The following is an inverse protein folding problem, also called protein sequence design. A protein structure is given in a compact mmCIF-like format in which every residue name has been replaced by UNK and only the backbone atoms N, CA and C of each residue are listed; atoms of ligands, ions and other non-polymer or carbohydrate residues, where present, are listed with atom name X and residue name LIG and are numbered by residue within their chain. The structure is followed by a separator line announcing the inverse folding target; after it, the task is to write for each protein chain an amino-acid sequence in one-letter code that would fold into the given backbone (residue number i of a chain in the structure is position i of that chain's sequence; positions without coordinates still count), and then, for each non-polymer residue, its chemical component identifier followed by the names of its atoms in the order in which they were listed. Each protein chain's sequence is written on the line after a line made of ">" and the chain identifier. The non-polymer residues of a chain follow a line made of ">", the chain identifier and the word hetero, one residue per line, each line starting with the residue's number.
data_IF_895976404897
#
_entry.id   IF_895976404897
#
_cell.length_a   1.000
_cell.length_b   1.000
_cell.length_c   1.000
_cell.angle_alpha   90.00
_cell.angle_beta   90.00
_cell.angle_gamma   90.00
#
_symmetry.space_group_name_H-M   'P 1'
#
loop_
_entity.id
_entity.type
_entity.pdbx_description
1 polymer ?
#
# COMPACT_ATOMS: atom_id res chain seq x y z
N UNK A 1 -35.64 13.19 33.22
CA UNK A 1 -34.76 13.99 32.41
C UNK A 1 -35.15 13.48 30.93
N UNK A 2 -35.53 14.29 29.95
CA UNK A 2 -36.33 14.14 28.78
C UNK A 2 -35.24 14.01 27.57
N UNK A 3 -35.45 13.05 26.88
CA UNK A 3 -35.05 12.98 25.01
C UNK A 3 -35.18 14.05 24.19
N UNK A 4 -34.48 14.66 23.72
CA UNK A 4 -34.48 15.82 22.67
C UNK A 4 -35.03 15.46 21.68
N UNK A 5 -36.07 15.19 20.95
CA UNK A 5 -36.69 15.04 19.37
C UNK A 5 -35.95 15.99 18.60
N UNK A 6 -35.75 15.29 17.80
CA UNK A 6 -35.48 16.37 16.48
C UNK A 6 -36.08 16.36 15.76
N UNK A 7 -37.13 17.07 15.22
CA UNK A 7 -37.77 17.50 14.28
C UNK A 7 -37.37 17.21 13.03
N UNK A 8 -37.51 15.98 12.39
CA UNK A 8 -37.46 15.52 11.37
C UNK A 8 -38.39 16.58 10.13
N UNK A 9 -37.84 17.70 9.18
CA UNK A 9 -38.76 18.36 8.23
C UNK A 9 -39.47 17.26 7.25
N UNK A 10 -40.17 16.62 7.33
CA UNK A 10 -41.24 15.94 6.09
C UNK A 10 -41.06 16.72 4.96
N UNK A 11 -40.31 17.09 4.28
CA UNK A 11 -40.92 17.97 3.03
C UNK A 11 -41.79 16.61 2.18
N UNK A 12 -42.75 17.55 2.03
CA UNK A 12 -44.04 16.90 1.11
C UNK A 12 -43.66 16.97 -0.43
N UNK A 13 -43.54 15.50 -0.47
CA UNK A 13 -43.01 15.38 -2.33
C UNK A 13 -44.26 16.13 -3.18
N UNK A 14 -43.73 17.52 -4.07
CA UNK A 14 -44.42 18.09 -5.02
C UNK A 14 -45.04 16.54 -5.96
N UNK A 15 -46.55 16.54 -5.84
CA UNK A 15 -47.34 15.45 -6.85
C UNK A 15 -46.68 15.66 -7.98
N UNK A 16 -46.06 16.19 -9.14
CA UNK A 16 -45.27 16.49 -10.50
C UNK A 16 -43.84 15.91 -10.27
N UNK A 17 -43.35 15.81 -8.48
CA UNK A 17 -42.18 14.85 -8.66
C UNK A 17 -42.50 13.65 -8.53
N UNK A 18 -43.34 12.76 -8.62
CA UNK A 18 -43.35 11.23 -8.45
C UNK A 18 -43.76 10.60 -9.86
N UNK A 19 -44.21 11.72 -11.27
CA UNK A 19 -44.02 11.07 -12.22
C UNK A 19 -42.84 10.61 -12.83
N UNK A 20 -42.93 9.44 -13.88
CA UNK A 20 -41.56 9.03 -14.73
C UNK A 20 -41.43 9.51 -15.71
N UNK A 21 -40.40 10.06 -16.11
CA UNK A 21 -39.30 10.40 -17.01
C UNK A 21 -40.73 10.41 -18.25
N UNK A 22 -40.84 9.46 -18.46
CA UNK A 22 -41.63 9.29 -20.01
C UNK A 22 -43.16 9.81 -19.99
N UNK A 23 -43.94 10.10 -18.37
CA UNK A 23 -44.99 10.62 -18.28
C UNK A 23 -44.75 12.79 -18.21
N UNK A 24 -43.44 12.96 -18.20
CA UNK A 24 -43.17 14.33 -18.31
C UNK A 24 -42.93 14.54 -19.36
N UNK A 25 -42.07 14.30 -19.99
CA UNK A 25 -41.97 13.97 -21.47
C UNK A 25 -43.29 13.83 -22.19
N UNK A 26 -44.21 13.24 -22.43
CA UNK A 26 -45.37 12.91 -23.39
C UNK A 26 -46.52 13.78 -23.00
N UNK A 27 -46.59 14.17 -21.17
CA UNK A 27 -47.80 14.73 -20.72
C UNK A 27 -48.01 16.22 -21.21
N UNK A 28 -46.75 16.92 -21.83
CA UNK A 28 -47.08 18.29 -22.19
C UNK A 28 -47.46 18.51 -23.70
N UNK A 29 -46.66 17.15 -24.53
CA UNK A 29 -47.14 17.27 -25.65
C UNK A 29 -49.05 16.92 -25.92
N UNK A 30 -49.37 15.98 -25.13
CA UNK A 30 -50.67 15.97 -25.11
C UNK A 30 -51.41 16.91 -24.84
N UNK A 31 -51.02 17.52 -23.96
CA UNK A 31 -51.38 18.92 -23.43
C UNK A 31 -51.48 20.14 -24.33
N UNK A 32 -51.00 20.03 -24.84
CA UNK A 32 -50.52 21.24 -26.51
C UNK A 32 -51.16 20.43 -27.24
N UNK A 33 -51.55 19.19 -28.01
CA UNK A 33 -52.05 19.01 -28.79
C UNK A 33 -53.83 18.78 -28.38
N UNK A 34 -54.40 18.35 -27.32
CA UNK A 34 -55.09 18.36 -26.82
C UNK A 34 -56.05 20.50 -26.88
N UNK A 35 -55.43 21.34 -26.89
CA UNK A 35 -54.99 22.92 -26.37
C UNK A 35 -55.47 22.85 -28.04
N UNK A 36 -54.53 22.73 -29.13
CA UNK A 36 -54.78 22.58 -30.35
C UNK A 36 -56.16 22.54 -31.32
N UNK A 37 -56.51 20.76 -30.58
CA UNK A 37 -57.58 20.42 -30.85
C UNK A 37 -58.73 21.58 -30.41
N UNK A 38 -58.67 21.85 -29.41
CA UNK A 38 -59.95 22.63 -28.27
C UNK A 38 -59.73 24.14 -29.19
N UNK A 39 -59.06 24.75 -29.64
CA UNK A 39 -58.59 25.83 -30.61
C UNK A 39 -59.40 25.72 -32.02
N UNK A 40 -59.02 24.61 -32.77
CA UNK A 40 -59.40 24.21 -33.96
C UNK A 40 -61.19 23.59 -33.56
N UNK A 41 -61.42 23.45 -32.96
CA UNK A 41 -62.82 22.84 -32.58
C UNK A 41 -63.61 24.69 -32.49
N UNK A 42 -63.25 25.28 -31.46
CA UNK A 42 -63.75 26.74 -31.17
C UNK A 42 -63.78 27.32 -32.37
N UNK A 43 -62.73 27.44 -33.30
CA UNK A 43 -62.98 28.41 -34.64
C UNK A 43 -63.79 27.68 -35.23
N UNK A 44 -63.62 26.22 -36.10
CA UNK A 44 -64.87 26.07 -36.70
C UNK A 44 -66.39 26.40 -36.26
N UNK A 45 -66.43 26.11 -34.71
CA UNK A 45 -67.74 26.66 -34.35
C UNK A 45 -68.02 27.87 -34.33
N UNK A 46 -67.38 28.70 -34.92
CA UNK A 46 -67.60 30.11 -35.17
C UNK A 46 -67.07 30.53 -37.17
N UNK A 47 -68.48 29.86 -37.51
CA UNK A 47 -68.36 30.28 -38.82
C UNK A 47 -68.26 32.23 -39.20
N UNK A 48 -67.56 32.34 -39.61
CA UNK A 48 -67.23 33.99 -40.14
C UNK A 48 -65.48 34.29 -40.58
N UNK A 49 -64.38 33.50 -39.71
CA UNK A 49 -63.33 33.69 -39.49
C UNK A 49 -62.75 33.61 -40.76
N UNK A 50 -61.33 34.21 -41.29
CA UNK A 50 -60.61 34.29 -42.09
C UNK A 50 -59.72 32.97 -42.34
N UNK A 51 -59.73 32.58 -43.25
CA UNK A 51 -58.26 31.12 -43.56
C UNK A 51 -57.24 31.87 -43.03
N UNK A 52 -56.69 33.06 -42.62
CA UNK A 52 -55.57 33.50 -42.43
C UNK A 52 -55.11 33.58 -41.54
N UNK A 53 -56.39 33.47 -40.32
CA UNK A 53 -56.48 33.41 -39.10
C UNK A 53 -56.21 32.54 -38.70
N UNK A 54 -57.00 31.17 -39.22
CA UNK A 54 -56.79 29.27 -38.81
C UNK A 54 -55.35 29.33 -39.20
N UNK A 55 -54.70 29.91 -40.02
CA UNK A 55 -53.15 29.24 -40.53
C UNK A 55 -52.32 29.78 -39.47
N UNK A 56 -52.46 30.99 -39.21
CA UNK A 56 -51.77 31.54 -38.08
C UNK A 56 -51.52 31.10 -36.75
N UNK A 57 -52.89 30.85 -36.46
CA UNK A 57 -53.29 29.98 -34.98
C UNK A 57 -52.16 28.70 -34.94
N UNK A 58 -52.09 28.28 -36.20
CA UNK A 58 -51.81 26.70 -36.39
C UNK A 58 -50.01 26.64 -36.25
N UNK A 59 -49.62 27.59 -37.34
CA UNK A 59 -48.48 27.81 -37.31
C UNK A 59 -48.16 28.51 -35.91
N UNK A 60 -48.62 29.01 -35.10
CA UNK A 60 -48.22 29.72 -33.77
C UNK A 60 -47.76 28.64 -32.76
N UNK A 61 -48.89 27.83 -32.73
CA UNK A 61 -49.28 25.88 -31.79
C UNK A 61 -47.72 25.08 -32.22
N UNK A 62 -47.87 25.15 -33.72
CA UNK A 62 -46.55 24.37 -33.82
C UNK A 62 -45.27 24.33 -33.66
N UNK A 63 -45.12 25.75 -33.70
CA UNK A 63 -43.42 26.58 -32.82
C UNK A 63 -43.33 26.23 -31.90
N UNK A 64 -44.98 26.84 -30.68
CA UNK A 64 -44.14 26.80 -29.65
C UNK A 64 -44.32 24.83 -29.23
N UNK A 65 -44.75 23.81 -30.21
CA UNK A 65 -44.80 22.80 -29.20
C UNK A 65 -43.52 22.11 -29.92
N UNK A 66 -42.84 22.85 -31.25
CA UNK A 66 -41.18 22.33 -31.48
C UNK A 66 -40.70 23.49 -29.97
N UNK A 67 -40.67 24.49 -29.96
CA UNK A 67 -39.84 25.32 -28.74
C UNK A 67 -40.03 24.29 -27.39
N UNK A 68 -40.98 23.96 -27.38
CA UNK A 68 -41.04 23.05 -25.72
C UNK A 68 -40.71 22.07 -25.82
N UNK A 69 -40.88 20.91 -26.87
CA UNK A 69 -40.34 20.01 -27.20
C UNK A 69 -38.16 19.79 -27.49
N UNK A 70 -37.71 21.26 -27.75
CA UNK A 70 -36.36 21.48 -27.62
C UNK A 70 -36.24 21.68 -26.26
N UNK A 71 -36.89 22.59 -25.67
CA UNK A 71 -36.47 23.02 -24.21
C UNK A 71 -36.40 21.30 -23.63
N UNK A 72 -37.40 20.68 -23.54
CA UNK A 72 -37.32 19.45 -22.66
C UNK A 72 -36.17 18.83 -22.93
N UNK A 73 -35.83 18.50 -24.50
CA UNK A 73 -34.59 17.59 -25.28
C UNK A 73 -33.31 18.12 -24.66
N UNK A 74 -32.93 19.52 -24.54
CA UNK A 74 -32.12 19.72 -24.26
C UNK A 74 -32.06 19.65 -22.57
N UNK A 75 -32.54 19.57 -21.55
CA UNK A 75 -32.77 19.62 -20.31
C UNK A 75 -32.25 18.03 -20.01
N UNK A 76 -32.83 17.39 -21.20
CA UNK A 76 -32.67 16.06 -20.38
C UNK A 76 -31.00 15.35 -21.26
N UNK A 77 -31.10 16.08 -22.59
CA UNK A 77 -29.52 15.96 -22.66
C UNK A 77 -28.23 16.53 -21.77
N UNK A 78 -28.72 17.85 -21.39
CA UNK A 78 -27.92 18.30 -20.47
C UNK A 78 -27.81 16.90 -18.63
N UNK A 79 -28.74 16.76 -18.47
CA UNK A 79 -28.62 15.60 -17.24
C UNK A 79 -27.69 14.76 -17.32
N UNK A 80 -28.00 13.54 -18.72
CA UNK A 80 -27.33 12.83 -19.62
C UNK A 80 -26.21 13.04 -19.66
N UNK A 81 -25.83 14.22 -20.06
CA UNK A 81 -23.84 14.90 -20.83
C UNK A 81 -23.41 14.64 -18.81
N UNK A 82 -24.05 15.27 -17.66
CA UNK A 82 -23.38 15.51 -16.62
C UNK A 82 -23.37 14.15 -16.55
N UNK A 83 -23.55 12.55 -16.60
CA UNK A 83 -23.85 10.99 -16.01
C UNK A 83 -22.40 10.90 -16.89
N UNK A 84 -22.69 10.93 -17.72
CA UNK A 84 -21.34 10.72 -18.78
C UNK A 84 -20.24 11.19 -18.47
N UNK A 85 -20.39 12.84 -18.13
CA UNK A 85 -18.96 13.28 -17.85
C UNK A 85 -18.52 12.72 -16.32
N UNK A 86 -18.77 12.28 -15.69
CA UNK A 86 -18.71 11.97 -14.07
C UNK A 86 -18.44 10.67 -14.19
N UNK A 87 -18.49 9.63 -15.12
CA UNK A 87 -18.42 8.34 -15.51
C UNK A 87 -16.69 8.40 -16.24
N UNK A 88 -16.92 9.31 -16.99
CA UNK A 88 -14.90 9.49 -17.72
C UNK A 88 -14.13 10.19 -16.72
N UNK A 89 -14.81 10.50 -15.33
CA UNK A 89 -13.69 11.39 -14.81
C UNK A 89 -13.59 10.05 -13.83
N UNK A 90 -14.62 9.31 -13.34
CA UNK A 90 -14.33 7.86 -12.12
C UNK A 90 -13.47 6.92 -12.93
N UNK A 91 -13.77 6.96 -14.24
CA UNK A 91 -12.59 6.42 -15.33
C UNK A 91 -11.22 6.53 -15.54
N UNK A 92 -10.95 7.94 -15.11
CA UNK A 92 -9.52 8.25 -15.03
C UNK A 92 -9.38 8.63 -13.47
N UNK A 93 -9.66 7.72 -12.55
CA UNK A 93 -9.34 7.30 -11.30
C UNK A 93 -9.62 8.55 -10.30
N UNK A 94 -11.10 9.64 -10.57
CA UNK A 94 -10.98 10.63 -9.30
C UNK A 94 -12.55 9.90 -9.00
N UNK A 95 -12.34 9.46 -7.88
CA UNK A 95 -13.58 8.70 -6.87
C UNK A 95 -14.29 9.66 -6.23
N UNK A 96 -13.83 11.07 -5.99
CA UNK A 96 -14.30 12.17 -5.67
C UNK A 96 -16.05 12.64 -5.87
N UNK A 97 -16.26 12.70 -6.89
CA UNK A 97 -17.31 12.69 -7.96
C UNK A 97 -18.33 12.17 -7.41
N UNK A 98 -19.31 13.38 -7.29
CA UNK A 98 -20.88 13.16 -6.90
C UNK A 98 -21.58 13.89 -7.88
N UNK A 99 -23.06 12.81 -8.51
CA UNK A 99 -24.01 13.47 -9.23
C UNK A 99 -24.98 14.36 -8.26
N UNK A 100 -25.17 15.54 -8.12
CA UNK A 100 -26.16 16.17 -7.67
C UNK A 100 -26.88 16.03 -8.27
N UNK A 101 -28.24 15.25 -8.24
CA UNK A 101 -29.51 15.18 -9.23
C UNK A 101 -30.76 15.13 -7.73
N UNK A 102 -31.24 15.71 -7.50
CA UNK A 102 -32.27 16.02 -6.37
C UNK A 102 -34.06 15.31 -7.12
N UNK A 103 -33.89 15.11 -8.40
CA UNK A 103 -35.07 14.46 -8.82
C UNK A 103 -35.29 13.17 -8.26
N UNK A 104 -36.62 12.53 -8.40
CA UNK A 104 -37.10 11.21 -8.16
C UNK A 104 -37.90 10.88 -9.54
N UNK A 105 -37.57 11.10 -10.77
CA UNK A 105 -37.48 10.72 -11.78
C UNK A 105 -36.18 9.56 -12.25
N UNK A 106 -36.19 8.43 -13.14
CA UNK A 106 -35.26 7.82 -13.56
C UNK A 106 -33.68 8.37 -13.91
N UNK A 107 -34.13 9.45 -13.75
CA UNK A 107 -32.26 9.97 -14.14
C UNK A 107 -31.57 10.51 -13.02
N UNK A 108 -32.68 10.99 -11.88
CA UNK A 108 -32.19 11.16 -10.05
C UNK A 108 -31.98 9.72 -9.84
N UNK A 109 -32.83 8.80 -9.54
CA UNK A 109 -32.04 6.83 -9.56
C UNK A 109 -30.87 7.00 -10.49
N UNK A 110 -30.76 6.94 -11.24
CA UNK A 110 -29.59 6.87 -12.29
C UNK A 110 -28.14 7.12 -11.42
N UNK A 111 -28.24 8.74 -11.31
CA UNK A 111 -27.26 9.27 -10.28
C UNK A 111 -26.86 9.12 -9.19
N UNK A 112 -28.28 8.39 -8.42
CA UNK A 112 -27.75 7.93 -6.67
C UNK A 112 -26.97 6.17 -7.31
N UNK A 113 -28.05 5.34 -8.17
CA UNK A 113 -26.94 3.87 -8.61
C UNK A 113 -25.82 4.53 -8.74
N UNK A 114 -25.54 5.27 -9.60
CA UNK A 114 -23.90 5.96 -9.85
C UNK A 114 -23.19 6.02 -9.21
N UNK A 115 -23.64 7.25 -7.75
CA UNK A 115 -23.13 7.56 -6.57
C UNK A 115 -22.44 6.32 -6.03
N UNK A 116 -23.11 5.66 -5.42
CA UNK A 116 -23.58 4.38 -4.86
C UNK A 116 -22.04 3.08 -5.25
N UNK A 117 -21.92 3.41 -6.63
CA UNK A 117 -21.12 2.62 -7.21
C UNK A 117 -19.97 3.29 -7.08
N UNK A 118 -19.56 4.97 -7.07
CA UNK A 118 -18.57 4.99 -6.84
C UNK A 118 -17.90 5.31 -5.60
N UNK A 119 -18.89 5.18 -4.30
CA UNK A 119 -18.55 4.74 -2.99
C UNK A 119 -18.01 3.30 -3.02
N UNK A 120 -18.93 2.46 -3.25
CA UNK A 120 -18.62 1.24 -3.20
C UNK A 120 -16.66 1.07 -3.71
N UNK A 121 -16.84 1.87 -4.87
CA UNK A 121 -15.27 1.80 -5.39
C UNK A 121 -13.98 2.65 -4.63
N UNK A 122 -14.43 3.67 -4.11
CA UNK A 122 -13.72 4.22 -3.25
C UNK A 122 -13.46 3.49 -1.82
N UNK A 123 -14.33 2.64 -1.43
CA UNK A 123 -14.10 1.80 -0.27
C UNK A 123 -13.28 0.51 -0.91
N UNK A 124 -13.29 0.05 -1.43
CA UNK A 124 -12.52 -0.80 -2.27
C UNK A 124 -11.33 -0.60 -2.41
N UNK A 125 -10.96 0.79 -2.87
CA UNK A 125 -9.60 1.66 -3.62
C UNK A 125 -9.11 1.48 -2.30
N UNK A 126 -9.56 1.97 -1.27
CA UNK A 126 -8.97 2.52 0.46
C UNK A 126 -8.56 1.09 1.03
N UNK A 127 -9.14 -0.05 0.85
CA UNK A 127 -8.98 -0.96 1.76
C UNK A 127 -7.96 -1.77 0.55
N UNK A 128 -7.62 -2.05 -0.50
CA UNK A 128 -6.50 -2.45 -1.63
C UNK A 128 -5.43 -1.68 -0.62
N UNK A 129 -5.41 -0.20 -0.80
CA UNK A 129 -4.32 0.73 -0.05
C UNK A 129 -3.84 0.13 1.12
N UNK A 130 -5.11 -0.36 2.09
CA UNK A 130 -4.60 -0.72 3.74
C UNK A 130 -3.87 -2.21 3.11
N UNK A 131 -4.98 -2.81 2.66
CA UNK A 131 -4.04 -4.34 2.52
C UNK A 131 -2.65 -4.33 2.00
N UNK A 132 -2.30 -3.24 1.17
CA UNK A 132 -1.42 -3.15 0.27
C UNK A 132 -0.07 -2.91 0.92
N UNK A 133 -0.56 -2.19 2.23
CA UNK A 133 0.42 -2.07 3.17
C UNK A 133 1.26 -3.05 4.19
N UNK A 134 0.10 -4.22 4.02
CA UNK A 134 0.80 -5.31 5.15
C UNK A 134 1.40 -6.62 4.39
N UNK A 135 1.60 -5.89 3.10
CA UNK A 135 2.63 -6.76 2.20
C UNK A 135 3.32 -6.13 1.12
N UNK A 136 4.63 -6.63 0.90
CA UNK A 136 5.49 -6.01 -0.20
C UNK A 136 4.55 -6.42 -1.55
N UNK A 137 4.97 -5.42 -1.84
CA UNK A 137 4.71 -5.41 -3.84
C UNK A 137 5.35 -6.74 -4.16
N UNK A 138 6.45 -7.39 -4.31
CA UNK A 138 6.72 -8.33 -4.56
C UNK A 138 5.87 -9.78 -4.06
N UNK A 139 5.80 -9.96 -2.80
CA UNK A 139 5.08 -11.05 -2.26
C UNK A 139 3.82 -10.82 -3.19
N UNK A 140 2.68 -9.89 -3.38
CA UNK A 140 1.52 -9.59 -3.10
C UNK A 140 1.49 -9.73 -4.85
N UNK A 141 2.28 -9.41 -6.03
CA UNK A 141 2.64 -10.19 -7.33
C UNK A 141 2.83 -11.59 -7.41
N UNK A 142 3.01 -12.03 -6.18
CA UNK A 142 3.76 -13.84 -6.17
C UNK A 142 2.27 -14.21 -5.89
N UNK A 143 1.68 -13.51 -4.89
CA UNK A 143 0.18 -14.15 -4.52
C UNK A 143 -1.03 -14.16 -5.19
N UNK A 144 -0.70 -12.67 -6.18
CA UNK A 144 -1.75 -12.95 -7.09
C UNK A 144 -1.57 -13.85 -9.03
N UNK A 145 -0.24 -13.90 -9.15
CA UNK A 145 -0.03 -14.61 -10.03
C UNK A 145 0.19 -16.42 -10.07
N UNK A 146 0.52 -16.59 -9.06
CA UNK A 146 0.63 -18.07 -8.39
C UNK A 146 -0.47 -19.11 -7.50
N UNK A 147 -1.25 -17.74 -7.20
CA UNK A 147 -2.77 -18.35 -6.20
C UNK A 147 -1.91 -18.07 -4.33
N UNK A 148 -2.83 -18.22 -3.68
CA UNK A 148 -2.33 -19.09 -2.33
C UNK A 148 -2.20 -20.46 -2.09
N UNK A 149 -0.97 -21.20 -1.77
CA UNK A 149 -0.90 -22.14 -1.85
C UNK A 149 0.37 -22.28 -0.31
N UNK A 150 -0.41 -22.59 0.80
CA UNK A 150 -0.14 -23.06 1.58
C UNK A 150 1.10 -24.42 1.83
N UNK A 151 1.68 -24.65 0.75
CA UNK A 151 2.92 -25.68 0.85
C UNK A 151 3.74 -25.18 0.97
N UNK A 152 4.31 -23.44 0.32
CA UNK A 152 5.23 -22.58 0.47
C UNK A 152 5.94 -23.66 -0.82
N UNK A 153 7.41 -22.59 -1.41
CA UNK A 153 7.96 -23.16 -2.25
C UNK A 153 9.47 -23.15 -1.46
N UNK A 154 10.48 -24.32 -1.61
CA UNK A 154 11.38 -24.70 -0.93
C UNK A 154 12.57 -23.83 -1.93
N UNK A 155 13.23 -22.84 -1.38
CA UNK A 155 14.22 -22.03 -2.30
C UNK A 155 15.68 -22.05 -0.76
N UNK A 156 16.86 -21.33 -1.59
CA UNK A 156 17.51 -20.94 -0.96
C UNK A 156 17.62 -19.17 -0.75
N UNK A 157 17.70 -19.03 0.28
CA UNK A 157 17.80 -17.79 0.48
C UNK A 157 18.78 -16.97 1.29
N UNK A 158 19.47 -15.62 1.49
CA UNK A 158 19.50 -14.99 2.36
C UNK A 158 19.12 -14.26 3.38
N UNK A 159 19.29 -14.47 4.95
CA UNK A 159 18.48 -14.22 6.02
C UNK A 159 19.13 -13.30 6.43
N UNK A 160 18.50 -12.13 6.48
CA UNK A 160 18.81 -11.12 8.12
C UNK A 160 18.03 -10.83 9.38
N UNK A 161 18.95 -11.29 10.45
CA UNK A 161 18.38 -11.41 11.24
C UNK A 161 18.84 -9.49 12.15
N UNK A 162 17.72 -8.69 12.47
CA UNK A 162 18.26 -7.58 13.07
C UNK A 162 17.69 -7.05 14.42
N UNK A 163 17.93 -6.76 15.08
CA UNK A 163 17.69 -6.70 16.62
C UNK A 163 18.49 -5.07 17.20
N UNK A 164 17.79 -4.43 18.18
CA UNK A 164 18.28 -3.64 18.84
C UNK A 164 18.76 -4.06 20.30
N UNK A 165 20.44 -3.51 20.46
CA UNK A 165 20.77 -3.60 21.73
C UNK A 165 20.41 -2.85 22.90
N UNK A 166 20.05 -3.88 23.65
CA UNK A 166 20.25 -3.37 25.35
C UNK A 166 18.10 -2.95 25.25
N UNK A 167 17.53 -3.32 24.20
CA UNK A 167 16.14 -2.80 24.28
C UNK A 167 15.40 -2.82 25.19
N UNK A 168 15.73 -3.60 25.74
CA UNK A 168 14.91 -3.83 27.00
C UNK A 168 14.54 -2.85 28.02
N UNK A 169 16.32 -2.64 28.80
CA UNK A 169 16.72 -1.24 29.34
C UNK A 169 15.99 -0.24 28.44
N UNK A 170 16.05 0.22 27.33
CA UNK A 170 15.79 1.34 26.77
C UNK A 170 13.85 1.23 26.70
N UNK A 171 13.22 -0.21 26.54
CA UNK A 171 11.74 0.32 26.62
C UNK A 171 11.24 0.45 28.16
N UNK A 172 12.03 -0.09 29.34
CA UNK A 172 11.69 0.63 30.37
C UNK A 172 11.72 1.85 31.12
N UNK A 173 12.67 2.78 30.34
CA UNK A 173 12.64 3.96 30.36
C UNK A 173 11.68 5.36 29.65
N UNK A 174 11.04 4.84 29.10
CA UNK A 174 9.98 4.92 28.23
C UNK A 174 8.45 4.69 28.30
N UNK A 175 7.42 5.57 28.26
CA UNK A 175 5.91 5.58 27.87
C UNK A 175 5.92 4.55 26.64
N UNK A 176 4.51 4.34 27.26
CA UNK A 176 4.43 2.97 25.19
C UNK A 176 4.13 3.99 24.56
N UNK A 177 3.59 5.65 23.91
CA UNK A 177 3.17 6.25 23.24
C UNK A 177 4.80 6.77 22.99
N UNK A 178 5.53 7.03 23.63
CA UNK A 178 6.94 7.20 22.97
C UNK A 178 8.06 5.99 22.50
N UNK A 179 7.83 4.80 23.20
CA UNK A 179 8.27 3.69 22.45
C UNK A 179 7.30 3.08 21.11
N UNK A 180 6.21 3.30 21.28
CA UNK A 180 5.69 2.74 19.70
C UNK A 180 6.12 3.89 18.55
N UNK A 181 6.01 5.24 19.32
CA UNK A 181 6.75 6.45 18.10
C UNK A 181 7.99 6.06 17.75
N UNK A 182 9.14 5.90 18.97
CA UNK A 182 10.40 4.92 18.37
C UNK A 182 10.62 3.40 17.68
N UNK A 183 9.32 2.48 17.69
CA UNK A 183 9.74 1.37 17.26
C UNK A 183 9.02 1.93 15.50
N UNK A 184 8.22 2.65 15.32
CA UNK A 184 7.91 2.99 13.82
C UNK A 184 8.93 3.51 13.28
N UNK A 185 9.75 4.56 13.65
CA UNK A 185 10.60 5.16 13.30
C UNK A 185 11.93 4.23 13.04
N UNK A 186 12.28 3.08 14.00
CA UNK A 186 13.30 2.32 13.70
C UNK A 186 12.54 1.31 12.20
N UNK A 187 12.12 0.96 12.72
CA UNK A 187 11.04 0.21 11.10
C UNK A 187 10.56 0.57 10.43
N UNK A 188 10.89 1.76 9.74
CA UNK A 188 10.20 2.79 8.99
C UNK A 188 11.87 2.62 8.21
N UNK A 189 12.80 3.17 8.91
CA UNK A 189 14.19 3.19 8.46
C UNK A 189 15.08 1.85 7.86
N UNK A 190 14.77 0.37 9.04
CA UNK A 190 14.86 -0.56 8.17
C UNK A 190 14.10 -1.02 6.99
N UNK A 191 13.10 -1.14 7.29
CA UNK A 191 11.92 -1.65 6.25
C UNK A 191 12.30 -1.05 4.81
N UNK A 192 12.79 0.28 5.26
CA UNK A 192 13.15 1.43 3.57
C UNK A 192 14.41 0.89 2.83
N UNK A 193 15.76 0.72 3.76
CA UNK A 193 16.77 0.03 3.37
C UNK A 193 16.62 -1.80 3.00
N UNK A 194 16.03 -2.09 3.72
CA UNK A 194 15.69 -3.64 2.81
C UNK A 194 14.78 -3.31 1.68
N UNK A 195 14.03 -2.74 1.69
CA UNK A 195 13.34 -2.84 0.06
C UNK A 195 14.31 -2.10 -0.58
N UNK A 196 14.94 -0.90 -0.85
CA UNK A 196 15.87 -0.51 -1.91
C UNK A 196 16.87 -1.67 -2.11
N UNK A 197 17.23 -2.49 -1.23
CA UNK A 197 17.91 -2.95 -1.62
C UNK A 197 17.36 -4.78 -2.06
N UNK A 198 16.23 -4.49 -2.34
CA UNK A 198 15.37 -5.38 -3.18
C UNK A 198 15.21 -6.72 -2.14
N UNK A 199 14.81 -6.91 -1.08
CA UNK A 199 14.76 -7.87 0.25
C UNK A 199 13.37 -7.44 0.23
N UNK A 200 12.74 -8.33 1.67
CA UNK A 200 11.18 -8.36 1.99
C UNK A 200 11.09 -8.53 3.36
N UNK A 201 10.65 -8.00 4.09
CA UNK A 201 10.24 -7.64 5.71
C UNK A 201 9.53 -9.39 5.90
N UNK A 202 9.99 -10.07 6.63
CA UNK A 202 9.48 -11.12 7.07
C UNK A 202 8.22 -11.47 7.84
N UNK A 203 9.13 -10.78 9.36
CA UNK A 203 8.18 -10.06 10.54
C UNK A 203 8.66 -9.37 11.19
N UNK A 204 7.85 -8.45 11.73
CA UNK A 204 8.41 -7.71 12.80
C UNK A 204 8.14 -8.54 14.31
N UNK A 205 9.18 -8.57 15.23
CA UNK A 205 9.12 -9.20 16.41
C UNK A 205 9.60 -8.54 17.75
N UNK A 206 8.97 -7.34 18.21
CA UNK A 206 9.35 -6.29 19.05
C UNK A 206 10.34 -6.04 18.28
N UNK A 207 11.35 -5.70 19.14
CA UNK A 207 12.57 -4.82 18.57
C UNK A 207 13.41 -5.95 17.71
N UNK A 208 13.43 -7.27 17.11
CA UNK A 208 13.82 -7.82 16.45
C UNK A 208 12.72 -7.77 15.15
N UNK A 209 13.45 -7.88 13.97
CA UNK A 209 13.32 -7.58 12.52
C UNK A 209 13.74 -9.04 11.74
N UNK A 210 12.96 -9.82 11.12
CA UNK A 210 13.56 -10.69 9.92
C UNK A 210 13.34 -10.32 8.87
N UNK A 211 14.59 -10.35 7.93
CA UNK A 211 14.40 -9.51 6.47
C UNK A 211 14.92 -10.93 5.48
N UNK A 212 14.85 -11.23 4.32
CA UNK A 212 15.02 -12.08 3.41
C UNK A 212 15.23 -11.54 2.44
N UNK A 213 16.51 -11.94 0.82
CA UNK A 213 16.57 -11.81 -0.31
C UNK A 213 16.64 -13.24 -1.01
N UNK A 214 16.38 -13.66 -2.14
CA UNK A 214 16.15 -13.96 -3.13
C UNK A 214 14.17 -15.18 -3.30
N UNK A 215 13.60 -14.28 -2.61
CA UNK A 215 12.05 -15.51 -2.62
C UNK A 215 10.85 -14.26 -2.57
N UNK A 216 10.14 -13.97 -2.91
CA UNK A 216 9.36 -15.22 -3.66
C UNK A 216 9.96 -15.46 -4.90
N UNK A 217 10.12 -14.30 -6.10
CA UNK A 217 10.86 -14.90 -7.16
C UNK A 217 12.31 -15.80 -7.35
N UNK A 218 12.51 -16.53 -7.52
CA UNK A 218 13.81 -16.84 -7.69
C UNK A 218 15.08 -16.12 -8.47
N UNK A 219 16.11 -16.06 -7.99
CA UNK A 219 17.38 -14.95 -8.13
C UNK A 219 18.46 -15.95 -7.94
N UNK A 220 19.48 -15.65 -9.12
CA UNK A 220 20.69 -16.16 -8.72
C UNK A 220 21.32 -15.89 -7.11
N UNK A 221 21.91 -16.93 -6.49
CA UNK A 221 22.09 -16.58 -5.24
C UNK A 221 22.74 -15.76 -4.80
N UNK A 222 24.06 -15.49 -5.94
CA UNK A 222 24.98 -14.72 -5.58
C UNK A 222 24.32 -13.30 -5.54
N UNK A 223 23.34 -12.88 -6.85
CA UNK A 223 22.57 -11.66 -6.74
C UNK A 223 22.07 -11.84 -5.19
N UNK A 224 21.62 -11.99 -4.98
CA UNK A 224 20.23 -12.09 -3.60
C UNK A 224 21.54 -12.42 -2.27
N UNK A 225 22.67 -12.84 -2.12
CA UNK A 225 23.72 -12.48 -1.31
C UNK A 225 24.63 -11.48 -1.22
N UNK A 226 24.81 -10.87 -2.65
CA UNK A 226 25.67 -9.97 -2.17
C UNK A 226 24.33 -8.56 -2.25
N UNK A 227 23.44 -8.36 -2.43
CA UNK A 227 22.15 -7.76 -2.59
C UNK A 227 21.96 -7.43 -0.71
N UNK A 228 21.61 -8.46 -0.02
CA UNK A 228 21.57 -8.48 1.33
C UNK A 228 22.66 -8.42 2.33
N UNK A 229 24.12 -8.66 2.00
CA UNK A 229 25.39 -7.83 2.42
C UNK A 229 25.54 -6.63 2.02
N UNK A 230 25.14 -6.18 1.42
CA UNK A 230 24.98 -4.48 1.01
C UNK A 230 24.14 -3.40 1.47
N UNK A 231 22.82 -4.02 1.67
CA UNK A 231 21.81 -3.87 2.60
C UNK A 231 22.22 -4.08 3.95
N UNK A 232 22.68 -4.81 4.70
CA UNK A 232 23.14 -4.97 5.70
C UNK A 232 24.56 -3.36 6.02
N UNK A 233 25.29 -3.48 5.22
CA UNK A 233 26.74 -2.30 5.18
C UNK A 233 25.43 -0.78 5.54
N UNK A 234 24.65 -0.77 4.22
CA UNK A 234 23.66 0.20 4.29
C UNK A 234 22.66 0.75 5.99
N UNK A 235 22.44 -0.41 6.03
CA UNK A 235 21.97 -0.43 7.52
C UNK A 235 22.40 0.08 8.94
N UNK A 236 23.80 -0.18 8.63
CA UNK A 236 24.87 0.31 9.55
C UNK A 236 24.69 1.59 9.47
N UNK A 237 24.90 2.59 8.74
CA UNK A 237 24.97 4.29 8.31
C UNK A 237 23.61 4.29 8.68
N UNK A 238 22.43 4.03 7.73
CA UNK A 238 21.38 4.34 8.36
C UNK A 238 20.86 4.20 9.68
N UNK A 239 21.11 3.29 10.52
CA UNK A 239 20.99 3.27 11.99
C UNK A 239 21.60 4.31 12.46
N UNK A 240 22.97 4.44 12.19
CA UNK A 240 24.18 5.70 13.25
C UNK A 240 23.41 6.97 12.48
N UNK A 241 23.00 7.43 11.64
CA UNK A 241 22.33 8.36 11.21
C UNK A 241 20.77 9.16 12.14
N UNK A 242 20.14 7.57 12.64
CA UNK A 242 18.81 7.36 13.00
C UNK A 242 19.05 7.68 14.61
N UNK A 243 20.21 7.56 14.79
CA UNK A 243 20.56 7.39 16.44
C UNK A 243 20.78 8.53 16.83
N UNK A 244 21.88 9.14 15.79
CA UNK A 244 22.50 10.78 16.10
C UNK A 244 21.16 11.94 15.87
N UNK A 245 20.19 11.41 15.09
CA UNK A 245 18.88 12.16 15.27
C UNK A 245 18.10 12.18 16.71
N UNK A 246 18.31 11.08 16.95
CA UNK A 246 17.63 10.68 18.01
C UNK A 246 18.21 11.45 19.53
N UNK A 247 19.29 11.29 19.20
CA UNK A 247 20.22 11.85 20.10
C UNK A 247 19.76 13.67 20.34
N UNK A 248 19.91 14.27 19.49
CA UNK A 248 19.43 15.74 19.43
C UNK A 248 17.79 15.87 19.96
N UNK A 249 16.88 14.88 19.64
CA UNK A 249 15.51 14.87 20.07
C UNK A 249 15.54 13.84 21.56
N UNK A 250 16.94 14.13 22.35
CA UNK A 250 16.55 13.70 23.65
C UNK A 250 16.09 12.48 23.94
N UNK A 251 16.24 11.38 23.04
CA UNK A 251 15.66 10.16 23.01
C UNK A 251 17.13 9.32 22.85
N UNK A 252 17.37 7.91 23.29
CA UNK A 252 18.34 7.49 23.58
C UNK A 252 19.04 6.93 22.51
N UNK A 253 20.06 7.05 22.40
CA UNK A 253 21.22 6.40 21.26
C UNK A 253 21.03 4.45 21.12
N UNK A 254 20.74 4.61 19.61
CA UNK A 254 20.27 2.87 19.56
C UNK A 254 21.77 2.51 18.62
N UNK A 255 21.76 0.75 18.95
CA UNK A 255 22.67 -0.22 18.29
C UNK A 255 21.80 -1.37 17.79
N UNK A 256 22.43 -1.27 16.45
CA UNK A 256 21.76 -2.32 16.31
C UNK A 256 22.94 -4.18 16.38
N UNK A 257 22.68 -5.33 16.44
CA UNK A 257 22.90 -6.58 15.98
C UNK A 257 22.28 -7.02 14.81
N UNK A 258 22.87 -7.56 14.01
CA UNK A 258 22.58 -8.07 12.54
C UNK A 258 22.85 -9.62 12.76
N UNK A 259 22.56 -10.61 12.41
CA UNK A 259 22.71 -12.05 11.97
C UNK A 259 22.42 -12.02 10.65
N UNK A 260 23.46 -12.87 9.94
CA UNK A 260 22.98 -13.07 8.46
C UNK A 260 23.34 -14.43 7.98
N UNK A 261 22.63 -15.13 7.23
CA UNK A 261 23.57 -16.66 6.93
C UNK A 261 22.19 -17.19 5.42
N UNK A 262 22.76 -17.88 5.37
CA UNK A 262 22.23 -18.57 3.58
C UNK A 262 21.77 -19.84 3.51
N UNK A 263 20.41 -20.03 3.01
CA UNK A 263 20.29 -21.72 3.25
C UNK A 263 18.90 -21.85 2.47
N UNK A 264 18.63 -23.13 2.52
CA UNK A 264 17.66 -23.70 2.25
C UNK A 264 16.15 -23.59 3.40
N UNK A 265 15.06 -22.44 2.44
CA UNK A 265 13.86 -22.57 3.49
C UNK A 265 12.85 -22.93 3.06
N UNK A 266 11.43 -22.71 3.53
CA UNK A 266 10.21 -22.80 2.85
C UNK A 266 9.90 -21.26 2.61
N UNK A 267 10.04 -20.53 1.68
CA UNK A 267 9.31 -19.31 1.74
C UNK A 267 7.64 -19.52 1.21
N UNK A 268 6.42 -18.98 1.66
CA UNK A 268 5.10 -18.92 1.16
C UNK A 268 4.11 -18.52 2.62
N UNK A 269 2.80 -18.28 2.46
CA UNK A 269 1.80 -18.27 3.30
C UNK A 269 1.84 -19.37 4.45
N UNK A 270 1.96 -18.65 5.79
CA UNK A 270 2.37 -19.56 6.73
C UNK A 270 1.19 -19.35 7.82
N UNK A 271 0.61 -19.98 8.07
CA UNK A 271 -0.12 -19.28 9.10
C UNK A 271 -1.89 -20.34 9.13
N UNK A 272 -2.75 -19.93 9.22
CA UNK A 272 -4.04 -20.62 9.07
C UNK A 272 -4.83 -19.72 7.79
N UNK A 273 -5.84 -20.49 7.44
CA UNK A 273 -6.48 -20.01 6.15
C UNK A 273 -7.00 -18.64 6.55
N UNK A 274 -7.60 -18.03 7.27
CA UNK A 274 -7.91 -16.77 7.66
C UNK A 274 -7.13 -15.86 8.18
N UNK A 275 -5.75 -16.36 8.43
CA UNK A 275 -4.59 -15.21 9.46
C UNK A 275 -3.48 -15.95 8.74
N UNK A 276 -2.41 -15.36 7.97
CA UNK A 276 -1.51 -15.82 7.60
C UNK A 276 -0.35 -14.76 7.31
N UNK A 277 1.14 -15.07 7.68
CA UNK A 277 2.29 -14.28 7.25
C UNK A 277 2.91 -14.70 5.84
N UNK A 278 3.32 -13.99 5.26
CA UNK A 278 4.03 -14.20 3.98
C UNK A 278 5.39 -14.55 4.49
N UNK A 279 6.08 -15.67 4.99
CA UNK A 279 7.31 -15.63 5.64
C UNK A 279 8.22 -16.66 5.14
N UNK A 280 9.60 -17.18 6.07
CA UNK A 280 10.33 -17.96 5.47
C UNK A 280 10.29 -18.68 7.06
N UNK A 281 10.68 -20.08 6.38
CA UNK A 281 10.99 -20.89 7.46
C UNK A 281 12.12 -22.03 7.00
N UNK A 282 12.68 -22.43 7.90
CA UNK A 282 13.99 -22.99 7.65
C UNK A 282 15.14 -23.21 8.76
N UNK A 283 16.08 -23.71 8.71
CA UNK A 283 17.46 -23.64 9.57
C UNK A 283 18.21 -22.83 9.38
N UNK A 284 18.59 -21.87 8.45
CA UNK A 284 18.96 -20.97 8.17
C UNK A 284 18.41 -19.63 8.59
N UNK A 285 17.24 -19.30 8.95
CA UNK A 285 16.29 -18.84 9.59
C UNK A 285 16.73 -18.78 11.65
N UNK A 286 17.05 -19.77 11.68
CA UNK A 286 17.04 -20.13 13.32
C UNK A 286 18.49 -19.58 13.14
N UNK A 287 19.16 -19.72 12.27
CA UNK A 287 21.12 -19.54 12.23
C UNK A 287 21.21 -18.22 12.42
N UNK A 288 20.55 -17.46 11.37
CA UNK A 288 20.79 -16.04 11.34
C UNK A 288 20.62 -15.52 13.10
N UNK A 289 19.39 -15.86 13.61
CA UNK A 289 19.08 -15.29 15.04
C UNK A 289 20.06 -14.89 15.92
N UNK A 290 20.97 -16.76 15.92
CA UNK A 290 21.66 -17.19 16.48
C UNK A 290 23.03 -16.34 16.34
N UNK A 291 23.47 -15.75 15.00
CA UNK A 291 24.65 -15.16 15.02
C UNK A 291 23.84 -13.76 15.22
N UNK A 292 22.94 -13.40 15.30
CA UNK A 292 22.99 -12.26 15.72
C UNK A 292 22.98 -11.70 17.18
N UNK A 293 22.64 -12.91 18.07
CA UNK A 293 22.84 -13.37 19.37
C UNK A 293 24.09 -12.87 19.42
N UNK A 294 25.02 -13.52 18.45
CA UNK A 294 26.24 -13.73 18.84
C UNK A 294 27.19 -12.44 18.64
N UNK A 295 26.62 -11.46 18.03
CA UNK A 295 27.25 -9.89 18.14
C UNK A 295 26.83 -9.54 19.52
N UNK A 296 26.09 -9.72 20.85
CA UNK A 296 26.47 -9.19 21.61
C UNK A 296 27.53 -10.24 22.64
N UNK A 297 27.89 -10.62 22.60
CA UNK A 297 28.66 -11.49 23.05
C UNK A 297 30.61 -11.39 22.27
N UNK A 298 30.40 -11.25 20.73
CA UNK A 298 32.18 -10.23 20.72
C UNK A 298 31.49 -9.10 20.28
N UNK A 299 32.49 -8.28 20.94
CA UNK A 299 32.78 -7.06 21.16
C UNK A 299 33.30 -6.63 19.41
N UNK A 300 32.98 -5.74 19.23
CA UNK A 300 33.58 -4.54 17.85
C UNK A 300 32.57 -5.13 16.76
N UNK A 301 31.69 -6.09 16.54
CA UNK A 301 30.92 -6.52 15.67
C UNK A 301 30.03 -5.94 15.47
N UNK A 302 29.23 -5.32 14.62
CA UNK A 302 27.85 -5.30 14.59
C UNK A 302 27.26 -6.47 13.65
N UNK A 303 27.55 -6.69 12.60
CA UNK A 303 26.88 -7.84 11.90
C UNK A 303 28.05 -8.96 11.80
N UNK A 304 27.27 -10.02 12.03
CA UNK A 304 27.83 -11.67 11.66
C UNK A 304 27.43 -12.40 10.79
N UNK A 305 28.27 -13.40 9.73
CA UNK A 305 27.62 -13.70 8.53
C UNK A 305 28.46 -15.49 8.51
N UNK A 306 27.81 -16.39 8.29
CA UNK A 306 28.50 -17.53 7.94
C UNK A 306 29.22 -18.01 6.90
N UNK A 307 30.37 -18.43 6.85
CA UNK A 307 30.73 -18.74 5.54
C UNK A 307 30.20 -18.82 4.60
N UNK A 308 29.32 -19.92 4.56
CA UNK A 308 28.42 -20.23 3.16
C UNK A 308 27.93 -18.93 2.45
N UNK A 309 27.09 -17.69 3.27
CA UNK A 309 26.79 -16.47 2.77
C UNK A 309 28.44 -15.78 2.31
N UNK A 310 29.22 -15.76 2.47
CA UNK A 310 30.57 -14.65 2.42
C UNK A 310 31.05 -15.75 0.64
N UNK A 311 30.72 -17.11 0.96
CA UNK A 311 31.32 -17.94 -0.63
C UNK A 311 30.38 -17.64 -1.55
N UNK A 312 28.64 -17.23 -1.20
CA UNK A 312 27.99 -17.43 -2.04
C UNK A 312 28.15 -15.73 -2.71
N UNK A 313 28.46 -14.90 -2.22
CA UNK A 313 28.87 -13.59 -2.59
C UNK A 313 29.46 -13.07 -4.27
N UNK A 314 28.60 -12.50 -4.89
CA UNK A 314 29.47 -12.17 -6.30
C UNK A 314 30.78 -11.69 -6.16
N UNK A 315 31.55 -12.46 -7.41
CA UNK A 315 33.27 -12.21 -7.24
C UNK A 315 33.89 -10.97 -7.27
N UNK A 316 32.80 -9.76 -8.07
CA UNK A 316 33.19 -9.13 -8.25
C UNK A 316 33.22 -7.83 -6.91
N UNK A 317 32.40 -8.19 -5.91
CA UNK A 317 32.44 -7.65 -4.50
C UNK A 317 33.53 -8.37 -3.65
N UNK A 318 33.39 -9.56 -3.57
CA UNK A 318 34.46 -10.01 -2.71
C UNK A 318 36.11 -9.78 -3.44
N UNK A 319 36.05 -9.54 -4.79
CA UNK A 319 37.36 -8.34 -5.00
C UNK A 319 37.36 -7.17 -4.38
N UNK A 320 36.48 -6.66 -3.56
CA UNK A 320 36.17 -5.44 -2.96
C UNK A 320 36.53 -5.66 -1.77
N UNK A 321 36.42 -6.99 -0.90
CA UNK A 321 36.43 -7.12 0.75
C UNK A 321 37.88 -7.46 0.80
N UNK A 322 38.17 -7.06 1.83
CA UNK A 322 39.66 -7.33 2.43
C UNK A 322 39.28 -7.77 3.57
N UNK A 323 39.55 -9.43 3.77
CA UNK A 323 39.40 -10.26 5.19
C UNK A 323 40.43 -10.54 5.27
N UNK A 324 40.49 -10.10 6.73
CA UNK A 324 41.23 -9.79 7.98
C UNK A 324 41.12 -10.73 9.16
N UNK A 325 42.17 -11.70 9.42
CA UNK A 325 42.39 -12.17 11.07
C UNK A 325 42.08 -11.37 12.27
N UNK A 326 41.62 -11.72 13.29
CA UNK A 326 41.07 -10.31 14.09
C UNK A 326 42.17 -10.04 14.82
N UNK A 327 43.54 -10.55 14.82
CA UNK A 327 44.92 -10.14 15.58
C UNK A 327 45.25 -8.68 14.28
N UNK A 328 45.08 -9.18 13.07
CA UNK A 328 46.03 -8.38 11.99
C UNK A 328 44.65 -6.69 12.26
N UNK A 329 43.42 -7.12 12.78
CA UNK A 329 42.28 -5.89 12.80
C UNK A 329 42.43 -5.27 13.84
N UNK A 330 42.72 -5.44 14.92
CA UNK A 330 42.83 -5.28 16.40
C UNK A 330 44.35 -4.28 16.41
N UNK A 331 45.45 -4.79 15.49
CA UNK A 331 46.42 -4.00 15.12
C UNK A 331 46.53 -2.89 14.49
N UNK A 332 45.44 -2.82 13.85
CA UNK A 332 45.00 -1.34 12.32
C UNK A 332 44.61 -0.40 13.06
N UNK A 333 45.75 0.25 12.94
CA UNK A 333 45.05 2.06 13.36
C UNK A 333 43.75 2.44 13.46
N UNK A 334 43.32 3.56 13.96
CA UNK A 334 42.15 4.07 13.56
C UNK A 334 41.95 4.86 12.14
N UNK A 335 42.97 5.21 11.80
CA UNK A 335 43.23 6.15 10.72
C UNK A 335 43.20 4.81 9.58
N UNK A 336 43.63 4.23 9.56
CA UNK A 336 43.72 2.96 8.53
C UNK A 336 42.41 2.08 8.51
N UNK A 337 41.52 2.24 9.72
CA UNK A 337 40.33 1.17 9.49
C UNK A 337 39.58 2.26 8.69
N UNK A 338 39.71 3.43 9.05
CA UNK A 338 38.33 4.58 7.83
C UNK A 338 38.81 4.78 6.45
N UNK A 339 39.71 4.19 6.35
CA UNK A 339 40.68 4.45 4.40
C UNK A 339 40.35 2.85 3.69
N UNK A 340 40.02 2.29 4.64
CA UNK A 340 40.17 0.37 3.45
C UNK A 340 38.46 0.40 3.22
N UNK A 341 38.81 -0.60 1.92
CA UNK A 341 36.97 -1.27 1.93
C UNK A 341 36.51 -1.90 2.62
N UNK A 342 35.53 -1.89 2.57
CA UNK A 342 34.80 -3.16 3.62
C UNK A 342 35.78 -4.64 4.18
N UNK A 343 35.85 -4.16 5.48
CA UNK A 343 36.46 -5.32 6.03
C UNK A 343 35.90 -6.31 6.78
N UNK A 344 36.10 -7.57 6.25
CA UNK A 344 35.72 -8.93 6.88
C UNK A 344 36.68 -9.55 7.87
N UNK A 345 36.52 -9.68 8.75
CA UNK A 345 37.42 -10.30 9.93
C UNK A 345 36.65 -11.97 9.94
N UNK A 346 37.70 -12.73 9.74
CA UNK A 346 37.78 -13.92 10.35
C UNK A 346 37.84 -14.11 11.67
N UNK A 347 36.65 -15.07 12.03
CA UNK A 347 36.27 -15.27 13.52
C UNK A 347 36.83 -16.54 13.80
N UNK A 348 36.49 -17.19 12.85
CA UNK A 348 36.72 -18.79 12.82
C UNK A 348 36.04 -19.82 13.28
N UNK A 349 35.64 -21.05 13.79
CA UNK A 349 34.69 -21.41 14.32
C UNK A 349 34.23 -20.99 15.50
N UNK A 350 32.87 -20.65 15.45
CA UNK A 350 31.91 -20.55 16.85
C UNK A 350 31.06 -22.06 17.00
N UNK A 351 30.96 -22.11 18.06
CA UNK A 351 29.68 -22.95 18.61
C UNK A 351 28.10 -21.98 18.97
N UNK A 352 27.45 -22.62 18.13
CA UNK A 352 26.17 -22.28 18.01
C UNK A 352 25.13 -23.08 18.48
N UNK A 353 24.56 -22.34 19.72
CA UNK A 353 23.27 -22.80 20.24
C UNK A 353 22.12 -23.65 19.35
N UNK A 354 22.44 -25.64 19.36
CA UNK A 354 21.56 -26.51 19.21
C UNK A 354 21.87 -26.42 17.27
N UNK A 355 22.97 -26.10 17.18
CA UNK A 355 23.77 -26.71 15.80
C UNK A 355 24.73 -28.01 16.35
N UNK A 356 25.23 -29.23 16.03
CA UNK A 356 25.54 -30.37 15.85
C UNK A 356 27.13 -30.08 16.03
N UNK A 357 27.65 -29.22 15.32
CA UNK A 357 29.14 -28.44 15.37
C UNK A 357 29.39 -27.25 14.95
N UNK A 358 30.78 -26.48 15.20
CA UNK A 358 31.25 -25.98 14.97
C UNK A 358 30.86 -24.81 13.80
N UNK A 359 30.54 -23.72 13.53
CA UNK A 359 30.61 -22.76 12.17
C UNK A 359 31.19 -21.74 12.08
N UNK A 360 31.60 -21.81 11.09
CA UNK A 360 32.84 -20.64 10.06
C UNK A 360 32.09 -19.54 9.86
N UNK A 361 32.74 -18.53 10.61
CA UNK A 361 31.92 -17.29 10.56
C UNK A 361 32.95 -15.77 10.27
N UNK A 362 32.64 -15.05 9.82
CA UNK A 362 33.02 -13.54 9.39
C UNK A 362 32.15 -12.37 9.82
N UNK A 363 33.09 -11.08 10.81
CA UNK A 363 32.18 -10.51 11.22
C UNK A 363 32.42 -8.96 10.79
N UNK A 364 31.77 -8.45 10.40
CA UNK A 364 32.00 -6.81 10.03
C UNK A 364 32.18 -5.82 11.20
N UNK A 365 33.11 -4.95 10.95
CA UNK A 365 33.02 -4.19 12.26
C UNK A 365 32.57 -3.24 12.21
N UNK A 366 31.93 -2.34 13.59
CA UNK A 366 31.29 -1.40 13.71
C UNK A 366 32.32 -0.32 13.27
N UNK A 367 31.74 0.65 12.39
CA UNK A 367 32.71 1.69 12.18
C UNK A 367 32.39 3.04 13.58
N UNK A 368 31.29 2.70 14.20
CA UNK A 368 31.29 3.79 15.50
C UNK A 368 32.48 3.32 16.46
N UNK A 369 33.46 2.51 16.62
CA UNK A 369 34.33 2.10 17.55
C UNK A 369 35.66 2.41 17.12
#
# INVERSE_FOLDING_TARGET
>A
MEPHESAQKKHSPSIIGSFSLRLRIILPFFVLIGLLILVWVSLALRTGQSLVELLLVSILSFLAAIGLGLFIARKISQRIKRVINAAEQVAQGDLTIRIDDGSQDELGRLARSFNQMVENLDHLHHSRDLLSRTMSPNVRRSLMEQGLDFRGITQTVCILFIDIRDFTRISEGYDTERLVFFLNDYYTTIASQVHIGGGIIGKYGGDSILAYFGAPFSEPVSTSSTAAVLTALALQDAIQKLSDRWTILGLPSIRVGIGMSIGPVVAGPIGSEKQFEYTVIGDAVNLASRLQDLTRNVDGYNIILNAELYEALDRTVKEQIQVVGVEEYEVLGERERAWRPVQFVDLGEVLVKGKQGPIHVYGIPDPGR
#
